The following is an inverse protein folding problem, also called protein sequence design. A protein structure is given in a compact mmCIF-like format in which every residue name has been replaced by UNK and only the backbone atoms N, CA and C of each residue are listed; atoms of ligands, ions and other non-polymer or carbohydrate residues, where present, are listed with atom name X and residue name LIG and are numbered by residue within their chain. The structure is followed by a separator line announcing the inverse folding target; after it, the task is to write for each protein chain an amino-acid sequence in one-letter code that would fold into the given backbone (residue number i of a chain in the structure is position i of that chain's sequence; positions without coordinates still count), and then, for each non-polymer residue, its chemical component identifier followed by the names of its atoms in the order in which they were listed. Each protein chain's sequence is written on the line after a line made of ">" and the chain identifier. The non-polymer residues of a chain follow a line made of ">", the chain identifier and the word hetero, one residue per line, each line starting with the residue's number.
data_IF_846317855406
#
_entry.id   IF_846317855406
#
_cell.length_a   1.000
_cell.length_b   1.000
_cell.length_c   1.000
_cell.angle_alpha   90.00
_cell.angle_beta   90.00
_cell.angle_gamma   90.00
#
_symmetry.space_group_name_H-M   'P 1'
#
loop_
_entity.id
_entity.type
_entity.pdbx_description
1 polymer ?
#
# COMPACT_ATOMS: atom_id res chain seq x y z
N UNK A 1 -21.96 -6.30 -5.11
CA UNK A 1 -21.41 -6.73 -5.88
C UNK A 1 -19.93 -5.72 -6.05
N UNK A 2 -18.74 -5.82 -5.92
CA UNK A 2 -17.75 -5.27 -6.33
C UNK A 2 -17.90 -4.85 -7.32
N UNK A 3 -16.99 -3.69 -8.05
CA UNK A 3 -16.94 -3.00 -8.92
C UNK A 3 -16.38 -3.47 -9.99
N UNK A 4 -15.50 -4.26 -9.48
CA UNK A 4 -14.75 -5.22 -10.32
C UNK A 4 -15.55 -6.26 -10.43
N UNK A 5 -16.01 -7.17 -9.87
CA UNK A 5 -17.05 -8.01 -10.10
C UNK A 5 -18.57 -7.94 -11.20
N UNK A 6 -18.66 -6.30 -11.53
CA UNK A 6 -19.74 -6.04 -12.57
C UNK A 6 -18.59 -5.87 -13.74
N UNK A 7 -17.60 -5.39 -13.63
CA UNK A 7 -16.54 -4.85 -15.08
C UNK A 7 -16.39 -6.77 -15.44
N UNK A 8 -16.24 -7.66 -14.47
CA UNK A 8 -15.98 -9.00 -15.36
C UNK A 8 -17.54 -9.50 -15.43
N UNK A 9 -18.46 -9.51 -15.07
CA UNK A 9 -19.68 -10.31 -15.49
C UNK A 9 -19.77 -9.61 -17.09
N UNK A 10 -19.67 -7.80 -17.15
CA UNK A 10 -19.86 -7.07 -18.72
C UNK A 10 -19.27 -8.06 -19.67
N UNK A 11 -17.69 -8.72 -19.10
CA UNK A 11 -16.74 -8.94 -20.30
C UNK A 11 -17.48 -10.21 -20.59
N UNK A 12 -18.17 -11.00 -19.69
CA UNK A 12 -18.39 -12.43 -20.16
C UNK A 12 -20.01 -12.40 -20.95
N UNK A 13 -20.71 -11.40 -20.81
CA UNK A 13 -21.82 -10.79 -21.05
C UNK A 13 -21.50 -10.84 -22.61
N UNK A 14 -20.32 -9.62 -22.92
CA UNK A 14 -20.31 -9.21 -24.40
C UNK A 14 -19.60 -10.41 -25.48
N UNK A 15 -18.79 -11.17 -24.48
CA UNK A 15 -18.52 -12.91 -25.25
C UNK A 15 -19.52 -13.83 -25.28
N UNK A 16 -19.99 -13.98 -24.17
CA UNK A 16 -21.56 -14.82 -25.03
C UNK A 16 -22.32 -14.05 -25.96
N UNK A 17 -22.52 -12.95 -26.41
CA UNK A 17 -23.66 -12.37 -27.35
C UNK A 17 -22.66 -12.44 -28.80
N UNK A 18 -21.26 -11.94 -29.01
CA UNK A 18 -20.43 -12.60 -29.93
C UNK A 18 -20.63 -14.33 -30.20
N UNK A 19 -20.45 -14.87 -29.24
CA UNK A 19 -21.00 -16.19 -29.37
C UNK A 19 -22.15 -16.74 -29.95
N UNK A 20 -22.99 -16.16 -29.43
CA UNK A 20 -24.58 -16.13 -30.24
C UNK A 20 -25.17 -15.44 -31.63
N UNK A 21 -23.92 -14.55 -32.15
CA UNK A 21 -24.18 -13.71 -32.72
C UNK A 21 -24.95 -12.44 -33.19
N UNK A 22 -24.99 -11.93 -31.72
CA UNK A 22 -25.66 -11.05 -31.52
C UNK A 22 -25.22 -9.42 -31.61
N UNK A 23 -23.34 -9.60 -31.56
CA UNK A 23 -22.50 -8.76 -31.49
C UNK A 23 -21.91 -9.03 -32.39
N UNK A 24 -21.25 -8.18 -33.84
CA UNK A 24 -20.32 -8.12 -34.52
C UNK A 24 -19.09 -8.21 -34.27
N UNK A 25 -18.02 -8.95 -35.16
CA UNK A 25 -16.55 -8.28 -34.84
C UNK A 25 -16.01 -7.26 -34.11
N UNK A 26 -16.39 -6.15 -34.89
CA UNK A 26 -15.77 -4.39 -34.90
C UNK A 26 -16.78 -4.28 -33.68
N UNK A 27 -18.07 -4.64 -33.12
CA UNK A 27 -18.63 -3.83 -32.15
C UNK A 27 -18.17 -4.47 -30.95
N UNK A 28 -17.84 -6.18 -30.97
CA UNK A 28 -17.36 -6.85 -29.81
C UNK A 28 -15.52 -5.69 -29.38
N UNK A 29 -14.92 -5.87 -30.62
CA UNK A 29 -13.74 -5.29 -30.05
C UNK A 29 -13.89 -3.81 -29.28
N UNK A 30 -14.68 -3.29 -29.69
CA UNK A 30 -14.77 -1.82 -29.68
C UNK A 30 -15.34 -1.83 -27.57
N UNK A 31 -16.19 -2.84 -27.42
CA UNK A 31 -16.47 -3.17 -26.44
C UNK A 31 -16.10 -3.80 -25.19
N UNK A 32 -15.07 -4.90 -25.81
CA UNK A 32 -14.01 -5.51 -25.40
C UNK A 32 -12.50 -4.59 -24.68
N UNK A 33 -12.42 -4.05 -25.56
CA UNK A 33 -11.54 -2.63 -25.25
C UNK A 33 -11.69 -1.54 -23.99
N UNK A 34 -13.09 -1.26 -24.12
CA UNK A 34 -13.97 -0.22 -22.85
C UNK A 34 -13.95 -1.27 -21.96
N UNK A 35 -14.89 -2.32 -21.64
CA UNK A 35 -14.53 -2.74 -20.41
C UNK A 35 -13.57 -3.19 -19.81
N UNK A 36 -12.37 -3.81 -20.56
CA UNK A 36 -10.90 -4.55 -20.12
C UNK A 36 -10.52 -3.04 -19.41
N UNK A 37 -10.96 -1.81 -20.02
CA UNK A 37 -9.76 -0.55 -19.22
C UNK A 37 -10.57 0.05 -18.49
N UNK A 38 -11.99 -0.58 -18.62
CA UNK A 38 -12.94 -0.19 -16.98
C UNK A 38 -12.28 -1.37 -15.77
N UNK A 39 -12.36 -2.51 -16.25
CA UNK A 39 -11.85 -3.47 -15.11
C UNK A 39 -10.61 -3.46 -14.65
N UNK A 40 -9.90 -2.80 -15.38
CA UNK A 40 -8.28 -2.95 -14.95
C UNK A 40 -7.85 -1.64 -14.16
N UNK A 41 -9.05 -0.67 -14.47
CA UNK A 41 -9.21 0.51 -13.13
C UNK A 41 -9.72 0.13 -12.01
N UNK A 42 -10.66 -0.49 -12.34
CA UNK A 42 -11.58 -0.94 -10.73
C UNK A 42 -10.30 -2.11 -9.59
N UNK A 43 -9.96 -3.15 -10.62
CA UNK A 43 -8.57 -3.90 -10.17
C UNK A 43 -7.80 -2.89 -9.27
N UNK A 44 -7.31 -2.09 -9.93
CA UNK A 44 -6.16 -1.15 -9.39
C UNK A 44 -6.86 -0.18 -8.41
N UNK A 45 -8.00 0.63 -8.55
CA UNK A 45 -8.78 0.72 -7.16
C UNK A 45 -8.86 0.37 -6.18
N UNK A 46 -9.10 -1.03 -6.25
CA UNK A 46 -9.30 -2.22 -4.77
C UNK A 46 -8.29 -2.66 -4.39
N UNK A 47 -7.09 -2.74 -4.74
CA UNK A 47 -5.68 -3.13 -4.74
C UNK A 47 -4.74 -2.02 -3.71
N UNK A 48 -5.48 -0.57 -4.61
CA UNK A 48 -4.93 0.44 -3.92
C UNK A 48 -5.72 0.77 -2.65
N UNK A 49 -7.00 0.42 -2.42
CA UNK A 49 -7.86 0.40 -1.35
C UNK A 49 -7.75 -0.47 0.19
N UNK A 50 -7.45 -1.89 -0.45
CA UNK A 50 -6.89 -3.06 0.03
C UNK A 50 -5.30 -2.78 0.50
N UNK A 51 -4.45 -1.96 -0.01
CA UNK A 51 -3.12 -1.65 -0.08
C UNK A 51 -3.40 0.12 1.06
N UNK A 52 -3.71 -0.28 1.96
CA UNK A 52 -4.05 0.58 3.24
C UNK A 52 -2.66 0.70 4.31
N UNK A 53 -1.16 1.48 3.22
CA UNK A 53 -0.03 1.15 3.89
C UNK A 53 0.77 1.65 2.61
N UNK A 54 0.84 1.80 2.01
CA UNK A 54 1.44 2.59 1.00
C UNK A 54 2.85 4.24 1.12
N UNK A 55 3.06 3.50 2.62
CA UNK A 55 4.62 4.83 2.42
C UNK A 55 5.40 4.67 2.11
N UNK A 56 6.13 5.41 1.12
CA UNK A 56 6.78 5.39 0.39
C UNK A 56 7.97 4.40 0.91
N UNK A 57 8.88 3.75 0.58
CA UNK A 57 9.76 2.77 0.28
C UNK A 57 10.69 3.72 2.02
N UNK A 58 10.55 2.76 2.90
CA UNK A 58 11.29 3.86 4.14
C UNK A 58 12.75 3.57 4.05
N UNK A 59 13.39 4.23 4.16
CA UNK A 59 14.59 4.57 4.19
C UNK A 59 15.85 4.66 5.63
N UNK A 60 16.55 4.12 5.63
CA UNK A 60 17.41 3.86 6.80
C UNK A 60 18.25 5.18 6.95
N UNK A 61 18.57 5.98 7.56
CA UNK A 61 19.42 6.74 7.71
C UNK A 61 21.26 6.67 7.68
N UNK A 62 21.27 5.76 7.72
CA UNK A 62 22.45 4.54 7.15
C UNK A 62 23.15 4.05 6.38
N UNK A 63 21.68 3.00 6.01
CA UNK A 63 22.12 1.99 5.16
C UNK A 63 21.42 2.01 3.90
N UNK A 64 20.32 3.18 3.62
CA UNK A 64 19.83 3.88 2.17
C UNK A 64 18.30 3.08 2.12
N UNK A 65 17.92 2.93 1.35
CA UNK A 65 16.38 2.42 0.68
C UNK A 65 16.14 1.11 1.51
N UNK A 66 15.14 1.06 1.76
CA UNK A 66 14.47 -0.49 2.66
C UNK A 66 13.50 -0.41 2.08
N UNK A 67 13.04 -2.42 0.92
CA UNK A 67 12.15 -2.84 0.69
C UNK A 67 10.95 -3.00 1.59
N UNK A 68 11.03 -3.14 2.81
CA UNK A 68 10.07 -3.41 3.56
C UNK A 68 9.54 -2.60 4.04
N UNK A 69 8.08 -2.02 3.92
CA UNK A 69 7.37 -1.16 4.55
C UNK A 69 6.26 -1.19 5.98
N UNK A 70 6.45 -2.40 6.15
CA UNK A 70 6.19 -2.69 8.05
C UNK A 70 7.48 -2.40 8.66
N UNK A 71 9.02 -2.28 8.37
CA UNK A 71 9.96 -2.64 9.00
C UNK A 71 9.89 -1.34 10.22
N UNK A 72 10.28 -2.03 11.14
CA UNK A 72 10.58 -1.20 12.48
C UNK A 72 11.96 -0.79 12.94
N UNK A 73 12.58 -1.85 12.05
CA UNK A 73 14.32 -1.84 12.01
C UNK A 73 14.99 -1.91 11.06
N UNK A 74 16.06 -1.69 10.27
CA UNK A 74 17.15 -2.21 9.92
C UNK A 74 17.48 -3.56 9.65
N UNK A 75 17.48 -4.60 8.74
CA UNK A 75 17.99 -5.47 9.14
C UNK A 75 19.42 -5.91 8.75
N UNK A 76 20.36 -4.64 8.34
CA UNK A 76 21.31 -4.38 8.17
C UNK A 76 22.66 -3.76 8.86
N UNK A 77 21.47 -3.23 9.84
CA UNK A 77 22.79 -2.26 10.89
C UNK A 77 21.59 -2.11 12.33
N UNK A 78 20.29 -2.78 11.91
CA UNK A 78 19.48 -2.50 13.27
C UNK A 78 19.06 -0.95 13.93
N UNK A 79 19.57 -0.30 12.95
CA UNK A 79 18.84 0.64 13.44
C UNK A 79 17.19 1.20 13.19
N UNK A 80 16.18 2.10 14.28
CA UNK A 80 15.16 1.72 14.07
C UNK A 80 14.61 2.45 12.78
N UNK A 81 13.68 2.00 12.08
CA UNK A 81 12.59 2.83 10.87
C UNK A 81 11.40 3.52 10.96
N UNK A 82 10.92 2.64 11.75
CA UNK A 82 10.01 3.45 12.48
C UNK A 82 10.23 4.21 13.77
N UNK A 83 9.42 5.37 13.15
CA UNK A 83 9.58 6.26 14.69
C UNK A 83 8.48 6.40 15.70
N UNK A 84 8.38 4.85 16.52
CA UNK A 84 7.46 4.80 17.06
C UNK A 84 7.98 5.98 18.30
N UNK A 85 6.99 7.26 18.55
CA UNK A 85 7.56 8.24 19.68
C UNK A 85 7.06 7.45 21.03
N UNK A 86 7.32 6.04 20.87
CA UNK A 86 7.13 5.88 22.94
C UNK A 86 8.80 5.45 22.70
N UNK A 87 9.51 5.14 21.89
CA UNK A 87 10.79 4.57 22.21
C UNK A 87 11.88 5.68 22.09
N UNK A 88 12.92 5.24 22.72
CA UNK A 88 14.41 6.17 22.39
C UNK A 88 14.43 5.79 21.55
N UNK A 89 15.45 6.52 20.61
CA UNK A 89 16.70 6.88 19.26
C UNK A 89 17.50 6.04 19.30
N UNK A 90 17.95 6.49 20.62
CA UNK A 90 19.10 6.36 21.21
C UNK A 90 19.59 4.59 21.69
N UNK A 91 19.03 4.69 22.50
CA UNK A 91 19.21 3.58 23.42
C UNK A 91 17.41 2.30 23.18
N UNK A 92 16.66 2.81 22.68
CA UNK A 92 15.21 1.50 22.58
C UNK A 92 14.55 0.99 23.73
N UNK A 93 15.18 1.94 24.91
CA UNK A 93 14.56 1.93 25.99
C UNK A 93 12.65 2.61 25.90
N UNK A 94 12.05 1.94 26.34
CA UNK A 94 10.38 2.65 26.52
C UNK A 94 10.51 4.25 26.97
N UNK A 95 10.05 5.02 26.14
CA UNK A 95 9.50 6.42 26.41
C UNK A 95 8.64 6.71 27.50
N UNK A 96 8.03 7.09 28.78
CA UNK A 96 6.88 7.94 29.15
C UNK A 96 5.96 8.78 28.36
N UNK A 97 5.13 8.66 28.22
CA UNK A 97 4.26 10.34 27.57
C UNK A 97 4.75 11.62 28.48
N UNK A 98 5.40 12.21 27.62
CA UNK A 98 5.42 13.58 27.93
C UNK A 98 6.99 13.23 28.43
N UNK A 99 7.57 12.66 28.21
CA UNK A 99 9.26 13.02 28.97
C UNK A 99 10.17 14.01 27.77
N UNK A 100 10.55 14.19 28.22
CA UNK A 100 11.84 15.78 27.73
C UNK A 100 13.26 14.84 27.09
N UNK A 101 13.92 13.43 28.12
CA UNK A 101 14.44 13.14 28.39
C UNK A 101 14.64 11.42 28.63
N UNK A 102 15.52 10.55 27.83
CA UNK A 102 14.94 9.31 28.31
C UNK A 102 15.91 9.10 29.52
N UNK A 103 15.10 8.16 30.74
CA UNK A 103 15.24 7.60 31.53
C UNK A 103 16.46 6.53 31.84
N UNK A 104 16.93 6.12 30.96
CA UNK A 104 17.43 5.04 30.68
C UNK A 104 19.02 5.55 30.14
N UNK A 105 19.12 6.30 28.94
CA UNK A 105 20.53 6.22 28.40
C UNK A 105 20.50 8.21 28.51
N UNK A 106 19.48 9.14 29.10
CA UNK A 106 19.89 10.20 29.29
C UNK A 106 19.48 11.19 28.24
N UNK A 107 19.32 10.60 26.97
CA UNK A 107 19.37 11.49 25.41
C UNK A 107 17.88 12.12 25.40
N UNK A 108 17.83 13.08 25.02
CA UNK A 108 16.72 14.50 24.60
C UNK A 108 16.33 13.82 23.81
N UNK A 109 14.70 13.39 23.94
CA UNK A 109 13.35 12.96 23.19
C UNK A 109 13.29 13.87 22.62
N UNK A 110 12.69 13.88 21.56
CA UNK A 110 11.43 15.68 20.73
C UNK A 110 10.39 14.82 21.06
N UNK A 111 9.87 15.04 22.03
CA UNK A 111 8.53 14.73 22.47
C UNK A 111 7.43 15.82 21.34
N UNK A 112 6.68 14.90 20.30
CA UNK A 112 5.61 15.24 20.04
C UNK A 112 4.94 16.20 20.78
N UNK A 113 4.77 17.38 20.88
CA UNK A 113 2.98 18.20 21.22
C UNK A 113 1.62 17.84 20.48
#
# INVERSE_FOLDING_TARGET
>A
ETRRGIALIALKEIDFDRATGKLSDTDYEFLKQKYTVEAIQAIKEEETAEAGGAAGPLRCPRCGPRPEQDARFCSDCGAALLVDARLCRACQAPLEPGSRFCSNCGSQVVAAA
#
